data_IF_686018348104
#
_entry.id   IF_686018348104
#
_cell.length_a   1.000
_cell.length_b   1.000
_cell.length_c   1.000
_cell.angle_alpha   90.00
_cell.angle_beta   90.00
_cell.angle_gamma   90.00
#
_symmetry.space_group_name_H-M   'P 1'
#
loop_
_entity.id
_entity.type
_entity.pdbx_description
1 polymer ?
#
# COMPACT_ATOMS: atom_id res chain seq x y z
N UNK A 1 -8.62 -3.41 17.77
CA UNK A 1 -9.19 -3.97 16.61
C UNK A 1 -7.80 -4.22 15.74
N UNK A 2 -6.68 -5.28 16.47
CA UNK A 2 -5.41 -5.53 15.94
C UNK A 2 -5.29 -6.37 14.50
N UNK A 3 -6.07 -7.12 14.52
CA UNK A 3 -6.53 -7.77 13.06
C UNK A 3 -7.01 -6.71 11.94
N UNK A 4 -8.14 -6.04 12.21
CA UNK A 4 -8.52 -5.28 11.51
C UNK A 4 -7.24 -4.04 10.96
N UNK A 5 -6.66 -3.60 11.72
CA UNK A 5 -5.46 -2.77 11.48
C UNK A 5 -4.63 -3.23 11.30
N UNK A 6 -4.18 -5.04 11.18
CA UNK A 6 -2.88 -5.98 10.18
C UNK A 6 -3.71 -6.07 8.64
N UNK A 7 -5.12 -6.47 8.53
CA UNK A 7 -5.35 -6.62 7.40
C UNK A 7 -5.65 -4.99 6.69
N UNK A 8 -6.17 -3.68 6.72
CA UNK A 8 -5.83 -2.64 6.50
C UNK A 8 -3.87 -2.23 6.26
N UNK A 9 -2.94 -2.83 6.78
CA UNK A 9 -1.54 -2.26 6.85
C UNK A 9 -1.27 -3.06 5.12
N UNK A 10 -1.99 -4.54 5.63
CA UNK A 10 -1.25 -5.48 4.14
C UNK A 10 -1.95 -4.90 2.74
N UNK A 11 -3.40 -4.54 3.21
CA UNK A 11 -4.07 -4.05 2.17
C UNK A 11 -3.07 -2.98 1.25
N UNK A 12 -2.71 -1.91 2.02
CA UNK A 12 -1.64 -0.86 1.41
C UNK A 12 -0.35 -1.98 0.90
N UNK A 13 0.32 -2.35 1.91
CA UNK A 13 1.75 -3.10 1.15
C UNK A 13 1.44 -4.06 -0.30
N UNK A 14 0.56 -4.90 -0.02
CA UNK A 14 0.28 -5.77 -0.93
C UNK A 14 -0.42 -5.03 -2.88
N UNK A 15 -0.98 -3.85 -2.20
CA UNK A 15 -1.52 -3.13 -3.01
C UNK A 15 -0.73 -2.27 -3.63
N UNK A 16 0.75 -2.13 -3.47
CA UNK A 16 1.81 -1.64 -3.44
C UNK A 16 1.53 -0.26 -4.34
N UNK A 17 0.29 1.00 -3.90
CA UNK A 17 -0.50 1.40 -5.16
C UNK A 17 0.58 2.77 -4.92
N UNK A 18 1.68 3.02 -4.79
CA UNK A 18 2.83 3.71 -4.98
C UNK A 18 4.53 3.65 -5.21
N UNK A 19 4.39 2.82 -6.45
CA UNK A 19 5.47 1.78 -6.00
C UNK A 19 7.23 2.53 -6.27
N UNK A 20 7.08 3.65 -6.84
CA UNK A 20 8.21 4.71 -6.53
C UNK A 20 7.91 6.17 -6.27
N UNK A 21 8.69 6.44 -5.41
CA UNK A 21 8.68 7.96 -4.62
C UNK A 21 8.88 9.11 -5.42
N UNK A 22 8.52 10.04 -5.05
CA UNK A 22 8.27 11.09 -5.61
C UNK A 22 10.26 11.59 -6.23
N UNK A 23 10.62 12.21 -7.45
CA UNK A 23 11.64 12.69 -7.60
C UNK A 23 12.45 13.96 -6.49
N UNK A 24 13.45 13.15 -6.14
CA UNK A 24 14.06 14.24 -5.16
C UNK A 24 15.29 14.27 -6.18
N UNK A 25 16.41 15.83 -5.46
CA UNK A 25 17.45 16.13 -6.12
C UNK A 25 18.51 16.35 -5.15
N UNK A 26 19.58 15.37 -5.11
CA UNK A 26 20.74 15.73 -4.17
C UNK A 26 20.84 17.49 -4.17
N UNK A 27 20.78 17.82 -3.10
CA UNK A 27 21.47 19.27 -2.35
C UNK A 27 23.10 19.49 -2.67
N UNK A 28 23.99 18.59 -2.41
CA UNK A 28 24.97 18.56 -2.52
C UNK A 28 25.94 17.42 -2.47
N UNK A 29 26.88 17.24 -3.02
CA UNK A 29 27.94 16.07 -3.05
C UNK A 29 27.67 15.42 -1.87
N UNK A 30 27.34 13.79 -2.22
CA UNK A 30 26.90 13.11 -1.11
C UNK A 30 27.23 11.43 -1.19
N UNK A 31 27.91 11.07 0.09
CA UNK A 31 28.12 9.38 -0.33
C UNK A 31 26.65 8.47 0.22
N UNK A 32 26.44 7.50 -0.55
CA UNK A 32 25.49 6.88 0.15
C UNK A 32 25.73 5.43 0.10
N UNK A 33 25.95 4.63 1.09
CA UNK A 33 26.34 3.01 1.03
C UNK A 33 27.90 2.75 -0.04
N UNK A 34 28.85 4.33 0.38
CA UNK A 34 29.80 3.94 -0.30
C UNK A 34 30.06 4.28 -1.86
N UNK A 35 28.71 4.91 -2.41
CA UNK A 35 28.53 5.05 -3.56
C UNK A 35 28.49 6.77 -3.66
N UNK A 36 29.46 7.62 -4.22
CA UNK A 36 29.60 9.08 -4.73
C UNK A 36 28.83 9.59 -5.55
N UNK A 37 27.75 10.38 -5.22
CA UNK A 37 26.78 11.11 -5.73
C UNK A 37 26.58 12.48 -6.06
N UNK A 38 26.89 13.05 -7.25
CA UNK A 38 27.18 14.11 -6.74
C UNK A 38 25.97 15.21 -7.04
N UNK A 39 26.24 16.53 -6.32
CA UNK A 39 25.21 17.39 -6.01
C UNK A 39 24.30 17.96 -7.62
N UNK A 40 22.43 18.05 -7.15
CA UNK A 40 21.85 17.90 -8.69
C UNK A 40 21.46 17.09 -9.27
N UNK A 41 21.65 15.31 -8.82
CA UNK A 41 21.89 14.36 -9.31
C UNK A 41 20.53 14.03 -8.78
N UNK A 42 19.47 13.77 -9.65
CA UNK A 42 18.29 13.13 -9.43
C UNK A 42 17.92 11.74 -8.82
N UNK A 43 17.23 12.01 -7.80
CA UNK A 43 17.57 9.94 -7.22
C UNK A 43 15.95 9.90 -7.26
N UNK A 44 15.17 8.88 -7.52
CA UNK A 44 14.17 8.05 -7.84
C UNK A 44 14.10 7.14 -6.56
N UNK A 45 13.20 6.83 -5.25
CA UNK A 45 13.26 5.78 -4.81
C UNK A 45 12.36 4.47 -4.79
N UNK A 46 12.82 3.40 -5.62
CA UNK A 46 12.01 2.36 -5.28
C UNK A 46 11.48 1.71 -3.92
N UNK A 47 10.08 2.01 -3.77
CA UNK A 47 9.40 1.83 -2.59
C UNK A 47 8.82 0.36 -2.50
N UNK A 48 8.17 -0.19 -4.04
CA UNK A 48 8.06 -1.60 -3.91
C UNK A 48 9.26 -2.62 -3.63
N UNK A 49 10.54 -1.88 -3.86
CA UNK A 49 10.99 -3.18 -3.51
C UNK A 49 11.23 -3.24 -1.84
N UNK A 50 11.67 -2.04 -1.10
CA UNK A 50 11.27 -2.33 0.33
C UNK A 50 9.86 -2.89 0.86
N UNK A 51 8.79 -3.24 -0.02
CA UNK A 51 7.34 -3.52 0.49
C UNK A 51 7.45 -5.05 0.10
N UNK A 52 8.06 -5.50 -0.86
CA UNK A 52 8.35 -6.84 -1.42
C UNK A 52 9.53 -7.51 -1.07
N UNK A 53 10.45 -7.41 -0.08
CA UNK A 53 11.67 -7.93 -0.23
C UNK A 53 11.22 -8.97 0.77
N UNK A 54 11.55 -10.06 -0.02
CA UNK A 54 11.85 -11.11 1.01
C UNK A 54 12.85 -11.76 2.09
N UNK A 55 13.34 -10.54 2.12
CA UNK A 55 14.07 -10.70 3.51
C UNK A 55 13.80 -10.77 4.92
N UNK A 56 12.42 -9.68 4.66
CA UNK A 56 11.66 -8.51 5.72
C UNK A 56 10.43 -9.70 5.58
N UNK A 57 9.62 -9.79 4.76
CA UNK A 57 8.37 -10.33 4.88
C UNK A 57 8.37 -11.65 4.32
N UNK A 58 7.29 -12.43 5.57
CA UNK A 58 7.54 -14.14 5.35
C UNK A 58 6.83 -14.42 3.94
N UNK A 59 5.95 -13.89 3.52
CA UNK A 59 5.20 -14.36 1.90
C UNK A 59 5.06 -12.97 1.56
N UNK A 60 5.94 -12.72 0.88
CA UNK A 60 6.16 -11.04 0.09
C UNK A 60 4.68 -10.74 -1.15
N UNK A 61 4.05 -11.97 -1.74
CA UNK A 61 3.71 -12.23 -2.48
C UNK A 61 2.30 -12.71 -2.79
N UNK A 62 1.78 -12.39 -1.75
CA UNK A 62 0.66 -13.16 -0.64
C UNK A 62 -0.15 -11.94 -0.29
N UNK A 63 -1.51 -12.01 0.16
CA UNK A 63 -1.83 -11.03 0.75
C UNK A 63 -1.73 -11.75 2.52
N UNK A 64 -1.12 -11.44 3.17
CA UNK A 64 -0.51 -11.88 4.56
C UNK A 64 -0.74 -11.11 6.00
N UNK A 65 -2.07 -10.95 6.16
CA UNK A 65 -2.09 -10.00 7.79
C UNK A 65 -1.15 -9.96 8.77
N UNK A 66 -0.88 -11.39 8.82
CA UNK A 66 0.13 -11.61 10.44
C UNK A 66 1.47 -11.17 10.14
N UNK A 67 1.46 -10.63 8.93
CA UNK A 67 2.99 -9.87 8.55
C UNK A 67 3.15 -8.53 9.76
N UNK A 68 1.58 -7.97 10.15
CA UNK A 68 1.65 -6.55 11.42
C UNK A 68 1.34 -7.45 12.43
N UNK A 69 1.20 -8.26 12.62
CA UNK A 69 0.78 -9.22 14.03
C UNK A 69 1.82 -9.98 15.00
N UNK A 70 2.27 -9.57 16.39
CA UNK A 70 2.86 -10.07 17.14
C UNK A 70 2.50 -12.17 17.59
N UNK A 71 3.46 -12.31 18.07
CA UNK A 71 2.95 -13.97 19.03
C UNK A 71 1.52 -13.94 19.40
N UNK A 72 1.24 -12.44 20.29
CA UNK A 72 0.19 -12.53 21.35
C UNK A 72 -0.86 -11.80 20.52
N UNK A 73 -1.14 -11.73 19.04
CA UNK A 73 -2.07 -11.16 18.52
C UNK A 73 -2.09 -9.50 18.38
N UNK A 74 -1.28 -9.03 18.99
CA UNK A 74 -1.34 -7.64 19.16
C UNK A 74 -0.09 -6.98 17.52
N UNK A 75 -1.25 -5.54 17.49
CA UNK A 75 -0.49 -5.39 16.20
C UNK A 75 0.46 -4.52 16.06
N UNK A 76 1.64 -4.86 15.10
CA UNK A 76 3.04 -4.51 15.27
C UNK A 76 3.05 -3.61 13.75
N UNK A 77 4.00 -2.47 14.09
CA UNK A 77 4.44 -1.81 12.53
C UNK A 77 5.15 -1.87 12.24
N UNK A 78 5.35 -2.52 11.10
CA UNK A 78 7.22 -3.07 10.75
C UNK A 78 7.51 -1.62 9.90
N UNK A 79 9.31 -1.50 10.43
CA UNK A 79 9.87 -0.53 9.85
C UNK A 79 10.10 -0.36 8.04
N UNK A 80 10.04 -1.32 7.26
CA UNK A 80 9.93 -1.64 5.47
C UNK A 80 8.24 -1.25 5.45
N UNK A 81 7.53 -1.19 6.65
CA UNK A 81 6.23 -0.94 5.80
C UNK A 81 6.58 0.88 5.50
N UNK A 82 6.34 1.24 4.58
CA UNK A 82 6.55 2.38 3.62
C UNK A 82 5.90 2.84 2.92
N UNK A 83 4.55 2.58 2.84
CA UNK A 83 3.69 3.58 1.56
C UNK A 83 3.24 4.97 1.83
N UNK A 84 3.82 5.70 2.66
CA UNK A 84 4.10 6.86 2.59
C UNK A 84 5.10 7.79 2.28
N UNK A 85 6.00 7.03 1.73
CA UNK A 85 7.33 7.19 1.95
C UNK A 85 7.72 7.17 3.40
N UNK A 86 9.30 7.91 3.76
CA UNK A 86 9.85 8.39 4.98
C UNK A 86 11.21 9.75 4.61
N UNK A 87 11.41 10.21 5.95
CA UNK A 87 11.88 11.28 5.95
C UNK A 87 11.75 12.77 6.16
N UNK A 88 11.62 13.76 5.75
CA UNK A 88 11.35 15.22 5.36
C UNK A 88 10.31 15.23 4.75
N UNK A 89 10.38 14.73 3.86
CA UNK A 89 9.18 14.83 2.84
C UNK A 89 8.16 13.44 2.33
N UNK A 90 8.00 12.96 3.77
CA UNK A 90 7.08 11.81 4.28
C UNK A 90 5.81 12.34 3.90
N UNK A 91 4.85 11.47 3.43
CA UNK A 91 3.64 12.41 3.21
C UNK A 91 2.69 13.28 4.50
N UNK A 92 2.54 14.36 4.41
CA UNK A 92 1.49 15.25 5.48
C UNK A 92 0.37 14.16 5.63
N UNK A 93 -0.33 13.94 4.59
CA UNK A 93 -1.67 13.18 4.81
C UNK A 93 -1.63 11.84 5.02
N UNK A 94 -0.29 11.28 6.07
CA UNK A 94 -0.73 9.70 6.34
C UNK A 94 -1.27 9.48 7.43
N UNK A 95 -1.13 10.62 8.41
CA UNK A 95 -2.27 10.47 9.57
C UNK A 95 -3.61 10.36 9.38
N UNK A 96 -4.09 11.74 8.61
CA UNK A 96 -5.26 11.50 8.44
C UNK A 96 -6.24 10.68 7.27
N UNK A 97 -4.97 9.83 6.32
CA UNK A 97 -5.36 8.56 5.49
C UNK A 97 -5.22 7.55 6.33
N UNK A 98 -4.45 7.37 7.58
CA UNK A 98 -4.74 6.05 8.92
C UNK A 98 -6.02 6.38 9.22
N UNK A 99 -6.76 7.22 9.72
CA UNK A 99 -8.10 7.39 10.61
C UNK A 99 -9.02 7.08 9.58
N UNK A 100 -9.09 7.49 8.25
CA UNK A 100 -9.61 7.29 7.18
C UNK A 100 -10.29 6.17 7.16
N UNK A 101 -9.16 5.35 6.64
CA UNK A 101 -9.11 4.56 5.77
C UNK A 101 -9.61 3.15 6.75
N UNK A 102 -9.22 3.41 7.94
CA UNK A 102 -9.92 3.21 9.82
C UNK A 102 -11.40 2.98 9.30
N UNK A 103 -11.76 4.26 9.43
CA UNK A 103 -13.20 4.76 9.79
C UNK A 103 -13.85 3.80 8.80
N UNK A 104 -13.73 3.86 7.31
CA UNK A 104 -14.44 3.43 6.10
C UNK A 104 -14.40 2.06 5.91
N UNK A 105 -13.69 1.32 6.32
CA UNK A 105 -13.13 0.18 6.31
C UNK A 105 -13.93 -0.50 7.24
N UNK A 106 -13.76 -0.08 9.02
CA UNK A 106 -14.37 -0.74 9.45
C UNK A 106 -16.19 -0.79 10.06
N UNK A 107 -16.72 0.80 9.31
CA UNK A 107 -18.26 1.04 9.07
C UNK A 107 -18.52 -0.08 7.78
N UNK A 108 -18.21 0.06 6.70
CA UNK A 108 -18.70 -0.87 5.78
C UNK A 108 -18.50 -2.29 5.97
N UNK A 109 -17.64 -2.93 7.19
CA UNK A 109 -17.04 -4.60 7.38
C UNK A 109 -18.74 -4.46 8.31
N UNK A 110 -18.92 -3.48 9.34
CA UNK A 110 -19.92 -3.79 9.98
C UNK A 110 -21.23 -3.48 9.55
N UNK A 111 -21.11 -2.96 8.35
CA UNK A 111 -23.03 -3.13 7.55
C UNK A 111 -22.79 -3.59 6.82
N UNK A 112 -22.22 -4.07 6.12
CA UNK A 112 -22.13 -4.90 4.68
C UNK A 112 -21.28 -6.36 4.71
N UNK A 113 -21.73 -7.20 3.84
CA UNK A 113 -20.60 -8.62 4.13
C UNK A 113 -20.28 -8.63 2.58
N UNK A 114 -19.02 -8.38 2.19
CA UNK A 114 -18.80 -8.49 0.38
C UNK A 114 -18.66 -9.78 0.21
N UNK A 115 -19.54 -10.09 -1.44
CA UNK A 115 -19.04 -11.04 -2.11
C UNK A 115 -19.04 -10.86 -3.28
N UNK A 116 -18.20 -11.52 -3.98
CA UNK A 116 -18.38 -11.91 -5.64
C UNK A 116 -19.93 -12.50 -5.92
N UNK A 117 -20.84 -11.28 -7.10
CA UNK A 117 -22.18 -12.09 -7.53
C UNK A 117 -21.16 -13.66 -8.20
N UNK A 118 -23.13 -14.35 -8.05
CA UNK A 118 -22.56 -15.97 -8.71
C UNK A 118 -22.15 -15.94 -10.40
N UNK A 119 -21.26 -16.44 -10.64
CA UNK A 119 -20.60 -16.41 -12.01
C UNK A 119 -19.89 -15.80 -13.00
N UNK A 120 -19.37 -14.54 -12.07
CA UNK A 120 -18.91 -13.85 -12.32
C UNK A 120 -17.28 -13.99 -11.76
N UNK A 121 -15.88 -13.88 -13.04
CA UNK A 121 -14.83 -13.93 -12.97
C UNK A 121 -14.16 -13.15 -11.88
N UNK A 122 -13.28 -13.87 -11.11
CA UNK A 122 -12.61 -12.76 -10.05
C UNK A 122 -11.89 -11.74 -10.98
N UNK A 123 -11.84 -10.20 -10.28
CA UNK A 123 -11.46 -9.42 -10.91
C UNK A 123 -9.82 -9.42 -11.21
N UNK A 124 -9.02 -9.16 -11.98
CA UNK A 124 -7.62 -8.83 -12.53
C UNK A 124 -7.25 -7.89 -11.17
N UNK A 125 -6.11 -9.19 -11.06
CA UNK A 125 -5.53 -8.29 -9.74
C UNK A 125 -3.94 -7.38 -10.35
N UNK A 126 -3.84 -8.04 -11.39
CA UNK A 126 -3.15 -7.20 -12.43
C UNK A 126 -3.01 -5.22 -12.06
N UNK A 127 -1.92 -4.58 -11.34
CA UNK A 127 -2.16 -3.56 -11.11
C UNK A 127 -1.19 -2.53 -12.35
N UNK A 128 -2.38 -1.62 -12.56
CA UNK A 128 -1.78 -0.55 -14.21
C UNK A 128 -0.80 0.49 -13.60
N UNK A 129 0.34 0.59 -14.01
CA UNK A 129 1.51 1.44 -13.04
C UNK A 129 1.16 3.16 -14.12
N UNK A 130 0.49 4.06 -13.33
CA UNK A 130 0.42 5.22 -13.67
C UNK A 130 0.66 6.35 -12.61
N UNK A 131 -0.14 7.59 -12.06
CA UNK A 131 0.71 7.78 -11.28
C UNK A 131 0.51 6.98 -9.96
N UNK A 132 -0.49 6.46 -9.88
CA UNK A 132 -0.88 5.44 -8.79
C UNK A 132 -1.09 3.87 -9.27
N UNK A 133 -0.59 3.03 -8.52
CA UNK A 133 -1.47 1.97 -9.11
C UNK A 133 -3.26 1.40 -8.98
N UNK A 134 -3.44 1.01 -10.04
CA UNK A 134 -4.72 1.35 -9.78
C UNK A 134 -5.42 -0.67 -10.72
N UNK A 135 -6.11 -0.91 -9.61
CA UNK A 135 -6.82 -2.73 -10.06
C UNK A 135 -7.47 -2.18 -10.61
N UNK A 136 -7.49 -2.13 -12.16
CA UNK A 136 -8.98 -1.87 -12.95
C UNK A 136 -10.20 -3.04 -12.27
N UNK A 137 -10.96 -2.59 -11.79
CA UNK A 137 -12.69 -3.69 -11.75
C UNK A 137 -13.73 -2.99 -11.81
N UNK A 138 -14.87 -3.47 -12.37
CA UNK A 138 -16.22 -3.05 -12.54
C UNK A 138 -16.92 -3.33 -10.97
N UNK A 139 -17.21 -2.05 -10.12
CA UNK A 139 -18.07 -2.72 -9.39
C UNK A 139 -19.40 -2.66 -10.03
N UNK A 140 -20.02 -3.83 -9.78
CA UNK A 140 -21.67 -3.80 -10.01
C UNK A 140 -22.77 -3.83 -8.75
N UNK A 141 -23.37 -3.29 -8.94
CA UNK A 141 -24.26 -3.10 -7.65
C UNK A 141 -25.24 -3.91 -7.94
N UNK A 142 -26.06 -4.35 -6.79
CA UNK A 142 -27.26 -5.37 -7.13
C UNK A 142 -28.04 -4.91 -7.99
N UNK A 143 -28.46 -4.35 -8.54
CA UNK A 143 -29.22 -3.85 -9.47
C UNK A 143 -28.77 -3.70 -11.44
N UNK A 144 -27.44 -4.12 -11.32
CA UNK A 144 -27.04 -4.29 -12.39
C UNK A 144 -26.59 -3.00 -13.20
N UNK A 145 -26.34 -1.54 -12.98
CA UNK A 145 -26.11 -0.27 -13.57
C UNK A 145 -24.73 -0.45 -12.79
N UNK A 146 -24.00 -0.07 -14.20
CA UNK A 146 -22.62 0.19 -14.31
C UNK A 146 -22.69 1.55 -13.82
N UNK A 147 -21.62 1.75 -12.80
CA UNK A 147 -21.05 3.17 -12.59
C UNK A 147 -20.06 3.33 -13.22
N UNK A 148 -19.60 4.46 -14.11
CA UNK A 148 -18.43 4.46 -14.42
C UNK A 148 -17.44 5.34 -13.00
N UNK A 149 -16.46 4.66 -12.80
CA UNK A 149 -15.16 4.70 -11.58
C UNK A 149 -14.25 5.81 -12.55
N UNK A 150 -14.17 7.09 -12.17
CA UNK A 150 -13.10 8.44 -13.07
C UNK A 150 -12.02 8.03 -13.23
#
# INVERSE_FOLDING_TARGET
MPYTNAVIHETQRYGDIVPVGLPHMTYRDTELQGYFIPKGTTVITNLSSVLKDETVWEKPHQFYPEHFLDADGEFVKREAFLPFSAGRRVCLGEQLARMELFLFFTSLLQHFTFHLPEGQARPREDGHFRFTCIISGDLVNKNGSHLPLI
#
